data_IF_380124291971
#
_entry.id   IF_380124291971
#
_cell.length_a   1.000
_cell.length_b   1.000
_cell.length_c   1.000
_cell.angle_alpha   90.00
_cell.angle_beta   90.00
_cell.angle_gamma   90.00
#
_symmetry.space_group_name_H-M   'P 1'
#
loop_
_entity.id
_entity.type
_entity.pdbx_description
1 polymer ?
#
# COMPACT_ATOMS: atom_id res chain seq x y z
N UNK A 1 15.53 7.50 -34.46
CA UNK A 1 15.12 8.88 -33.35
C UNK A 1 14.04 7.95 -32.69
N UNK A 2 14.73 6.51 -31.99
CA UNK A 2 13.43 5.98 -30.92
C UNK A 2 14.32 4.70 -29.87
N UNK A 3 15.35 5.08 -29.70
CA UNK A 3 15.63 4.47 -29.03
C UNK A 3 15.50 5.22 -27.17
N UNK A 4 15.61 6.62 -27.19
CA UNK A 4 15.46 7.25 -25.76
C UNK A 4 13.97 7.38 -25.12
N UNK A 5 12.96 6.81 -25.62
CA UNK A 5 11.60 6.70 -25.28
C UNK A 5 11.63 5.49 -24.40
N UNK A 6 12.44 3.96 -24.89
CA UNK A 6 12.06 2.85 -24.87
C UNK A 6 12.89 3.34 -23.18
N UNK A 7 13.82 3.66 -22.95
CA UNK A 7 14.48 3.95 -21.50
C UNK A 7 13.64 4.89 -20.78
N UNK A 8 12.78 6.03 -21.18
CA UNK A 8 11.99 6.22 -20.17
C UNK A 8 10.76 5.46 -19.61
N UNK A 9 10.51 4.80 -20.26
CA UNK A 9 8.80 3.60 -20.20
C UNK A 9 9.77 2.41 -19.40
N UNK A 10 10.72 1.84 -19.22
CA UNK A 10 11.82 1.04 -18.80
C UNK A 10 12.03 1.79 -17.25
N UNK A 11 12.32 2.92 -16.72
CA UNK A 11 12.48 3.24 -15.68
C UNK A 11 11.15 3.69 -14.83
N UNK A 12 10.30 4.04 -15.51
CA UNK A 12 8.95 4.91 -15.18
C UNK A 12 8.29 2.82 -14.47
N UNK A 13 8.12 1.93 -15.32
CA UNK A 13 7.85 0.54 -14.74
C UNK A 13 8.48 0.32 -13.95
N UNK A 14 10.09 0.27 -13.69
CA UNK A 14 10.70 -0.21 -12.50
C UNK A 14 10.38 0.68 -11.59
N UNK A 15 10.03 2.06 -11.33
CA UNK A 15 9.18 2.91 -10.41
C UNK A 15 8.26 2.25 -9.93
N UNK A 16 7.16 2.34 -10.74
CA UNK A 16 5.93 1.79 -10.20
C UNK A 16 6.04 0.13 -9.90
N UNK A 17 6.42 -0.95 -10.49
CA UNK A 17 6.77 -2.45 -9.41
C UNK A 17 7.58 -1.85 -8.50
N UNK A 18 8.32 -1.07 -7.61
CA UNK A 18 9.13 -0.82 -6.88
C UNK A 18 7.81 0.10 -5.76
N UNK A 19 7.32 0.92 -6.04
CA UNK A 19 5.94 1.33 -5.53
C UNK A 19 5.08 0.57 -4.79
N UNK A 20 4.40 -0.13 -6.05
CA UNK A 20 3.78 -1.22 -5.69
C UNK A 20 3.83 -2.48 -4.69
N UNK A 21 5.31 -2.68 -4.16
CA UNK A 21 5.78 -3.40 -3.43
C UNK A 21 5.29 -3.05 -1.83
N UNK A 22 5.98 -2.02 -2.02
CA UNK A 22 6.26 -1.06 -0.66
C UNK A 22 5.09 -1.37 -0.21
N UNK A 23 3.50 -0.84 -1.03
CA UNK A 23 2.43 0.20 -0.39
C UNK A 23 2.04 -1.47 -0.10
N UNK A 24 2.29 -2.87 -0.83
CA UNK A 24 1.74 -4.07 -0.30
C UNK A 24 2.40 -4.51 1.46
N UNK A 25 3.56 -4.05 1.13
CA UNK A 25 4.12 -4.28 2.05
C UNK A 25 3.75 -3.65 3.59
N UNK A 26 3.54 -2.24 3.42
CA UNK A 26 3.38 -1.31 3.68
C UNK A 26 1.89 -1.93 4.73
N UNK A 27 0.75 -2.39 3.52
CA UNK A 27 -0.32 -2.76 4.06
C UNK A 27 -0.71 -4.32 4.74
N UNK A 28 0.49 -5.15 4.23
CA UNK A 28 0.88 -6.44 5.24
C UNK A 28 1.22 -6.04 7.09
N UNK A 29 1.80 -5.44 7.31
CA UNK A 29 2.48 -4.78 7.94
C UNK A 29 1.36 -3.70 9.04
N UNK A 30 0.69 -2.98 8.32
CA UNK A 30 -0.90 -2.62 8.69
C UNK A 30 -1.83 -3.67 9.36
N UNK A 31 -1.82 -4.38 8.63
CA UNK A 31 -2.33 -5.60 9.38
C UNK A 31 -2.23 -6.78 10.15
N UNK A 32 -0.94 -6.49 10.47
CA UNK A 32 -0.41 -7.32 11.68
C UNK A 32 -0.25 -5.65 13.40
N UNK A 33 -0.27 -5.35 12.73
CA UNK A 33 -0.14 -3.66 14.01
C UNK A 33 -1.55 -4.06 15.02
N UNK A 34 -1.34 -4.04 15.78
CA UNK A 34 -2.56 -3.70 17.09
C UNK A 34 -3.51 -2.26 16.59
N UNK A 35 -4.98 -2.52 16.54
CA UNK A 35 -5.60 -1.49 15.84
C UNK A 35 -5.98 -1.01 17.40
N UNK A 36 -5.91 0.47 17.63
CA UNK A 36 -6.55 1.14 18.61
C UNK A 36 -8.13 0.74 18.91
N UNK A 37 -8.45 0.49 19.92
CA UNK A 37 -9.32 0.02 20.96
C UNK A 37 -10.95 0.91 19.99
N UNK A 38 -12.19 0.24 19.69
CA UNK A 38 -13.25 1.45 19.47
C UNK A 38 -13.59 2.01 20.41
N UNK A 39 -14.14 2.84 20.48
CA UNK A 39 -14.39 3.91 21.22
C UNK A 39 -15.66 3.14 22.58
N UNK A 40 -14.45 3.13 23.46
CA UNK A 40 -15.28 3.09 25.32
C UNK A 40 -14.39 4.09 25.82
N UNK A 41 -15.14 4.87 26.13
CA UNK A 41 -14.23 5.66 27.39
C UNK A 41 -13.06 5.10 27.58
N UNK A 42 -12.57 6.08 27.97
CA UNK A 42 -10.99 4.97 29.42
C UNK A 42 -11.37 4.93 30.32
N UNK A 43 -11.27 3.75 31.34
CA UNK A 43 -11.61 3.43 32.06
C UNK A 43 -10.16 3.79 32.67
N UNK A 44 -10.37 4.79 33.37
CA UNK A 44 -8.81 5.83 34.62
C UNK A 44 -8.27 4.34 34.44
N UNK A 45 -7.42 4.15 33.91
CA UNK A 45 -6.98 2.82 34.50
C UNK A 45 -5.20 3.72 35.03
N UNK A 46 -5.87 4.31 36.39
CA UNK A 46 -4.91 4.75 37.21
C UNK A 46 -3.55 3.26 37.12
N UNK A 47 -1.92 3.48 36.47
CA UNK A 47 -1.42 2.48 36.63
C UNK A 47 -1.11 1.45 35.69
N UNK A 48 -1.40 1.65 34.68
CA UNK A 48 -0.81 0.60 33.34
C UNK A 48 -0.08 1.42 32.82
N UNK A 49 1.30 1.12 32.20
CA UNK A 49 2.03 2.02 31.45
C UNK A 49 1.80 1.09 29.41
N UNK A 50 0.43 1.45 29.16
CA UNK A 50 0.40 1.01 28.10
C UNK A 50 0.66 2.10 26.98
N UNK A 51 1.98 2.04 26.57
CA UNK A 51 2.32 2.90 25.79
C UNK A 51 1.18 3.03 24.46
N UNK A 52 1.20 4.43 23.99
CA UNK A 52 0.04 4.91 23.17
C UNK A 52 0.05 4.23 21.92
N UNK A 53 -0.32 3.97 20.80
CA UNK A 53 -0.49 2.85 20.09
C UNK A 53 -0.44 4.05 18.73
N UNK A 54 0.90 4.04 17.96
CA UNK A 54 0.44 5.84 17.27
C UNK A 54 -0.26 5.63 15.58
N UNK A 55 -0.96 6.99 15.78
CA UNK A 55 -1.80 6.69 15.11
C UNK A 55 -1.18 6.87 13.85
N UNK A 56 -2.24 6.58 12.30
CA UNK A 56 -1.86 6.60 11.41
C UNK A 56 -1.29 8.15 10.55
N UNK A 57 -1.65 9.31 10.98
CA UNK A 57 -1.58 10.36 10.84
C UNK A 57 -0.41 10.60 11.52
N UNK A 58 0.38 10.15 12.74
CA UNK A 58 1.45 9.96 13.27
C UNK A 58 2.33 9.96 12.77
N UNK A 59 2.49 8.53 11.77
CA UNK A 59 3.29 8.14 10.78
C UNK A 59 3.06 8.69 10.02
N UNK A 60 2.38 9.68 9.16
CA UNK A 60 2.54 10.31 8.17
C UNK A 60 1.44 9.61 6.65
N UNK A 61 0.83 8.91 7.19
CA UNK A 61 0.11 8.13 6.07
C UNK A 61 -1.27 8.60 6.35
N UNK A 62 -1.93 8.55 4.87
CA UNK A 62 -3.48 9.32 5.00
C UNK A 62 -4.07 7.82 5.14
N UNK A 63 -5.56 7.92 5.58
CA UNK A 63 -6.19 6.63 5.43
C UNK A 63 -6.48 6.04 4.20
N UNK A 64 -6.27 7.14 2.97
CA UNK A 64 -6.69 6.43 1.39
C UNK A 64 -5.90 5.67 1.18
N UNK A 65 -4.87 5.88 1.51
CA UNK A 65 -3.24 4.87 1.78
C UNK A 65 -3.06 3.57 2.18
N UNK A 66 -3.57 4.22 3.86
CA UNK A 66 -3.64 2.65 4.16
C UNK A 66 -4.34 1.73 4.10
N UNK A 67 -6.13 2.50 3.43
CA UNK A 67 -6.77 1.58 2.95
C UNK A 67 -6.16 0.94 1.57
N UNK A 68 -5.72 1.57 0.14
CA UNK A 68 -5.38 0.57 -0.63
C UNK A 68 -4.08 -0.16 -0.63
N UNK A 69 -3.25 0.23 0.73
CA UNK A 69 -2.04 -0.29 0.82
C UNK A 69 -2.66 -1.75 1.13
N UNK A 70 -3.84 -1.47 2.12
CA UNK A 70 -4.48 -3.29 2.54
C UNK A 70 -5.08 -3.97 1.59
N UNK A 71 -5.96 -3.49 1.00
CA UNK A 71 -6.46 -4.02 -0.36
C UNK A 71 -5.00 -4.73 -1.25
N UNK A 72 -4.29 -3.91 -1.25
CA UNK A 72 -3.43 -4.74 -2.29
C UNK A 72 -2.56 -5.93 -1.43
N UNK A 73 -2.83 -5.72 -0.37
CA UNK A 73 -1.99 -7.04 0.57
C UNK A 73 -2.92 -7.89 1.22
N UNK A 74 -4.09 -7.58 0.06
CA UNK A 74 -5.35 -9.02 0.41
C UNK A 74 -5.13 -9.96 -1.10
N UNK A 75 -4.08 -9.57 -1.96
CA UNK A 75 -4.21 -10.23 -3.09
C UNK A 75 -3.17 -11.23 -3.03
N UNK A 76 -3.50 -12.37 -3.55
CA UNK A 76 -2.25 -13.59 -3.02
C UNK A 76 -1.42 -12.92 -4.25
N UNK A 77 0.02 -13.98 -3.68
CA UNK A 77 1.44 -13.00 -3.73
C UNK A 77 1.55 -13.61 -5.37
N UNK A 78 0.96 -14.80 -5.80
CA UNK A 78 1.07 -15.03 -7.16
C UNK A 78 -0.04 -14.24 -8.33
N UNK A 79 -1.14 -13.85 -7.62
CA UNK A 79 -1.75 -12.96 -8.73
C UNK A 79 -1.33 -12.00 -8.51
N UNK A 80 -0.86 -11.11 -7.70
CA UNK A 80 -0.24 -9.99 -7.81
C UNK A 80 1.12 -9.61 -9.04
N UNK A 81 2.20 -10.70 -8.45
CA UNK A 81 3.08 -10.87 -9.43
C UNK A 81 2.53 -11.00 -10.74
N UNK A 82 1.48 -11.83 -11.61
CA UNK A 82 1.27 -11.75 -12.74
C UNK A 82 0.54 -10.25 -13.28
N UNK A 83 -0.09 -9.31 -12.25
CA UNK A 83 -0.77 -8.06 -12.58
C UNK A 83 0.42 -7.59 -12.83
N UNK A 84 1.27 -7.04 -12.33
CA UNK A 84 2.46 -6.82 -12.43
C UNK A 84 3.47 -7.19 -13.87
N UNK A 85 3.68 -8.12 -14.27
CA UNK A 85 4.25 -8.91 -15.32
C UNK A 85 3.29 -7.97 -16.54
N UNK A 86 1.99 -8.66 -16.41
CA UNK A 86 1.18 -8.19 -17.89
C UNK A 86 1.33 -6.62 -17.71
N UNK A 87 1.58 -5.90 -16.35
CA UNK A 87 1.14 -4.19 -16.62
C UNK A 87 2.62 -3.42 -17.16
N UNK A 88 4.00 -4.19 -16.96
CA UNK A 88 5.01 -4.29 -17.66
C UNK A 88 5.16 -4.59 -19.11
N UNK A 89 4.45 -5.55 -19.51
CA UNK A 89 4.77 -5.73 -20.89
C UNK A 89 3.59 -5.33 -21.80
N UNK A 90 2.09 -4.68 -21.13
CA UNK A 90 1.27 -3.77 -21.78
C UNK A 90 1.59 -1.96 -21.56
N UNK A 91 2.77 -1.92 -21.45
CA UNK A 91 3.50 -0.41 -22.01
C UNK A 91 3.26 0.63 -20.81
N UNK A 92 2.75 0.43 -19.26
CA UNK A 92 2.03 1.54 -18.48
C UNK A 92 0.66 1.67 -18.82
N UNK A 93 0.19 0.93 -19.27
CA UNK A 93 -2.01 0.85 -19.56
C UNK A 93 -2.07 -0.04 -18.21
N UNK A 94 -2.38 0.87 -16.87
CA UNK A 94 -2.46 0.23 -15.57
C UNK A 94 -4.07 -0.13 -15.49
N UNK A 95 -4.69 -1.27 -15.80
CA UNK A 95 -5.62 -1.79 -16.02
C UNK A 95 -6.78 -1.52 -14.30
N UNK A 96 -6.41 -0.59 -13.60
CA UNK A 96 -6.39 -0.30 -12.51
C UNK A 96 -7.15 1.06 -11.99
N UNK A 97 -7.10 2.18 -13.30
CA UNK A 97 -7.40 3.45 -12.86
C UNK A 97 -8.75 3.71 -13.42
N UNK A 98 -9.24 2.66 -13.98
CA UNK A 98 -10.58 2.83 -15.07
C UNK A 98 -11.85 1.58 -13.92
N UNK A 99 -11.06 1.49 -13.14
CA UNK A 99 -12.32 0.93 -11.88
C UNK A 99 -12.54 1.75 -10.41
N UNK A 100 -12.58 3.09 -10.87
CA UNK A 100 -13.24 3.80 -9.68
C UNK A 100 -14.75 4.39 -10.09
N UNK A 101 -15.37 3.85 -9.84
CA UNK A 101 -16.69 3.82 -8.89
C UNK A 101 -18.31 3.06 -9.60
#
# INVERSE_FOLDING_TARGET
MSERTNASVATVNRATEIRLMAERQMGEFLKAMPKHPPGREPKINIGSDVEPIATLSEIGITKKQSANAQKLAAIPAEEFNERIAVAKASGGNQPGQSACL
#
